data_IF_257902264553
#
_entry.id   IF_257902264553
#
_cell.length_a   1.000
_cell.length_b   1.000
_cell.length_c   1.000
_cell.angle_alpha   90.00
_cell.angle_beta   90.00
_cell.angle_gamma   90.00
#
_symmetry.space_group_name_H-M   'P 1'
#
loop_
_entity.id
_entity.type
_entity.pdbx_description
1 polymer ?
#
# COMPACT_ATOMS: atom_id res chain seq x y z
N UNK A 1 40.86 65.99 -1.16
CA UNK A 1 40.59 65.16 0.21
C UNK A 1 39.50 63.77 -0.23
N UNK A 2 40.26 62.93 -0.52
CA UNK A 2 39.60 61.47 -0.59
C UNK A 2 39.28 60.49 0.12
N UNK A 3 37.69 60.54 0.79
CA UNK A 3 37.76 59.61 2.10
C UNK A 3 37.38 58.24 1.22
N UNK A 4 38.32 57.88 2.20
CA UNK A 4 38.69 56.38 1.77
C UNK A 4 37.27 55.92 2.14
N UNK A 5 36.46 54.60 1.43
CA UNK A 5 35.44 53.36 1.84
C UNK A 5 36.36 52.75 3.01
N UNK A 6 35.88 52.66 4.67
CA UNK A 6 35.97 51.83 5.68
C UNK A 6 35.96 50.51 5.03
N UNK A 7 36.99 49.74 5.50
CA UNK A 7 37.03 47.98 5.03
C UNK A 7 36.09 47.33 5.69
N UNK A 8 34.57 46.49 5.33
CA UNK A 8 34.23 45.91 6.12
C UNK A 8 34.82 44.84 6.67
N UNK A 9 34.66 44.73 8.13
CA UNK A 9 35.50 43.29 8.66
C UNK A 9 34.73 42.30 8.10
N UNK A 10 36.04 41.38 7.62
CA UNK A 10 35.37 39.95 7.04
C UNK A 10 34.61 39.23 8.32
N UNK A 11 33.55 38.52 7.48
CA UNK A 11 32.70 38.22 8.71
C UNK A 11 33.51 36.59 8.85
N UNK A 12 33.37 36.37 10.41
CA UNK A 12 34.02 35.31 11.27
C UNK A 12 33.50 33.73 10.34
N UNK A 13 34.79 33.09 10.04
CA UNK A 13 34.32 32.06 9.43
C UNK A 13 33.25 30.93 10.22
N UNK A 14 32.15 30.86 9.64
CA UNK A 14 30.77 29.92 10.76
C UNK A 14 31.65 28.54 11.74
N UNK A 15 31.49 29.07 12.74
CA UNK A 15 32.23 28.25 13.94
C UNK A 15 31.72 26.87 13.35
N UNK A 16 32.94 25.52 12.99
CA UNK A 16 32.28 24.21 12.66
C UNK A 16 32.25 23.64 14.02
N UNK A 17 30.75 23.68 14.38
CA UNK A 17 30.84 22.50 15.78
C UNK A 17 30.26 21.21 15.64
N UNK A 18 30.74 20.34 16.42
CA UNK A 18 30.54 18.58 16.31
C UNK A 18 29.54 18.32 17.53
N UNK A 19 28.42 17.88 17.16
CA UNK A 19 27.18 17.48 18.03
C UNK A 19 26.83 15.84 18.16
N UNK A 20 26.22 15.34 19.25
CA UNK A 20 25.68 14.44 19.13
C UNK A 20 24.51 14.88 18.80
N UNK A 21 23.10 13.74 18.31
CA UNK A 21 22.01 13.75 17.92
C UNK A 21 21.12 14.05 19.14
N UNK A 22 21.63 13.93 20.46
CA UNK A 22 20.78 13.39 21.81
C UNK A 22 20.75 15.21 21.92
N UNK A 23 21.79 16.17 22.03
CA UNK A 23 22.26 17.02 22.16
C UNK A 23 21.29 18.22 21.19
N UNK A 24 20.65 18.27 20.16
CA UNK A 24 20.16 18.91 19.24
C UNK A 24 18.56 19.64 20.11
N UNK A 25 18.11 18.53 21.04
CA UNK A 25 16.75 19.57 21.56
C UNK A 25 17.20 20.36 22.57
N UNK A 26 18.28 20.14 23.29
CA UNK A 26 19.19 21.02 24.09
C UNK A 26 19.46 22.57 23.92
N UNK A 27 20.80 22.30 22.54
CA UNK A 27 20.96 23.56 22.01
C UNK A 27 19.53 24.15 21.01
N UNK A 28 18.52 23.71 20.84
CA UNK A 28 17.50 24.27 20.11
C UNK A 28 16.35 25.25 21.50
N UNK A 29 16.29 24.80 22.66
CA UNK A 29 15.93 24.90 23.97
C UNK A 29 16.37 26.32 24.11
N UNK A 30 17.99 25.95 23.86
CA UNK A 30 18.84 26.87 24.60
C UNK A 30 18.48 28.66 23.88
N UNK A 31 18.64 28.13 22.47
CA UNK A 31 18.50 29.37 21.23
C UNK A 31 16.87 30.01 21.93
N UNK A 32 15.90 29.34 21.96
CA UNK A 32 14.95 29.58 22.13
C UNK A 32 14.71 30.16 22.80
N UNK A 33 14.95 29.92 24.21
CA UNK A 33 14.91 30.94 25.97
C UNK A 33 15.78 31.79 25.41
N UNK A 34 16.79 32.49 24.72
CA UNK A 34 17.87 33.22 25.00
C UNK A 34 17.00 34.60 23.70
N UNK A 35 16.35 34.35 22.53
CA UNK A 35 15.51 34.82 21.90
C UNK A 35 14.48 35.33 22.41
N UNK A 36 13.40 34.33 23.08
CA UNK A 36 12.16 34.66 23.52
C UNK A 36 12.63 35.94 24.57
N UNK A 37 13.74 35.63 25.57
CA UNK A 37 14.21 36.74 26.57
C UNK A 37 14.57 38.17 26.06
N UNK A 38 15.26 38.22 24.70
CA UNK A 38 15.74 38.97 24.27
C UNK A 38 14.61 40.06 23.50
N UNK A 39 13.53 39.25 22.59
CA UNK A 39 12.08 39.68 22.10
C UNK A 39 11.11 40.14 23.07
N UNK A 40 11.34 39.76 24.36
CA UNK A 40 10.33 39.77 25.21
C UNK A 40 11.15 41.20 26.41
N UNK A 41 12.04 41.50 26.15
CA UNK A 41 12.88 42.69 26.35
C UNK A 41 12.65 43.64 25.72
N UNK A 42 12.83 43.54 24.03
CA UNK A 42 12.50 44.66 22.92
C UNK A 42 11.30 44.74 23.06
N UNK A 43 10.03 44.39 23.16
CA UNK A 43 9.13 44.29 23.20
C UNK A 43 8.57 45.41 24.79
N UNK A 44 9.01 44.82 25.96
CA UNK A 44 8.79 45.80 26.92
C UNK A 44 9.38 47.04 26.52
N UNK A 45 10.49 47.31 25.96
CA UNK A 45 11.35 48.81 26.43
C UNK A 45 10.20 49.33 24.80
N UNK A 46 9.62 48.99 23.85
CA UNK A 46 8.41 49.69 23.32
C UNK A 46 7.57 50.10 23.58
N UNK A 47 7.02 49.24 24.65
CA UNK A 47 5.21 49.49 25.09
C UNK A 47 5.80 50.68 26.11
N UNK A 48 7.05 50.55 26.96
CA UNK A 48 7.32 51.81 27.84
C UNK A 48 7.55 53.38 27.22
N UNK A 49 7.91 53.08 25.60
CA UNK A 49 8.20 54.45 24.97
C UNK A 49 6.80 54.69 24.57
N UNK A 50 5.63 53.76 24.88
CA UNK A 50 4.92 53.55 24.00
C UNK A 50 3.41 54.74 25.33
N UNK A 51 3.22 53.91 26.40
CA UNK A 51 3.15 54.02 27.12
C UNK A 51 2.47 55.71 27.11
N UNK A 52 3.94 56.46 27.64
CA UNK A 52 3.41 57.92 28.06
C UNK A 52 2.45 58.87 26.62
N UNK A 53 3.20 57.79 25.53
CA UNK A 53 2.38 58.51 24.45
C UNK A 53 0.45 58.58 24.39
N UNK A 54 0.44 56.82 25.02
CA UNK A 54 -1.06 56.64 25.62
C UNK A 54 -1.99 57.76 26.63
N UNK A 55 -1.09 58.10 27.31
CA UNK A 55 -1.27 58.80 28.37
C UNK A 55 -1.45 60.34 27.80
N UNK A 56 -0.68 60.62 27.27
CA UNK A 56 -0.87 62.06 26.53
C UNK A 56 -2.02 62.40 25.81
N UNK A 57 -2.13 61.52 25.13
CA UNK A 57 -4.02 61.42 24.20
C UNK A 57 -5.21 61.71 25.39
N UNK A 58 -4.68 60.53 26.50
CA UNK A 58 -5.65 60.69 27.48
C UNK A 58 -5.78 62.66 28.15
N UNK A 59 -4.48 62.77 28.28
CA UNK A 59 -4.09 64.40 29.00
C UNK A 59 -4.88 65.25 27.72
N UNK A 60 -4.76 65.45 26.58
CA UNK A 60 -5.31 65.98 25.63
C UNK A 60 -6.64 65.67 25.34
N UNK A 61 -7.29 64.74 26.02
CA UNK A 61 -8.82 64.19 25.71
C UNK A 61 -9.58 64.98 26.44
N UNK A 62 -8.55 65.79 28.09
CA UNK A 62 -9.22 65.80 29.26
C UNK A 62 -8.90 67.66 28.87
N UNK A 63 -7.65 68.34 28.54
CA UNK A 63 -7.81 69.33 28.51
C UNK A 63 -8.67 69.90 27.23
N UNK A 64 -8.86 69.06 26.26
CA UNK A 64 -9.90 69.51 24.88
C UNK A 64 -11.26 69.65 26.01
N UNK A 65 -12.08 68.84 26.47
CA UNK A 65 -13.08 69.74 27.46
C UNK A 65 -12.96 70.65 28.18
N UNK A 66 -12.19 71.27 29.08
CA UNK A 66 -11.77 72.69 29.80
C UNK A 66 -11.45 73.71 28.37
N UNK A 67 -11.02 73.67 27.35
CA UNK A 67 -10.71 74.16 26.61
C UNK A 67 -12.06 75.00 25.95
N UNK A 68 -12.37 76.36 26.25
CA UNK A 68 -13.81 77.16 25.79
C UNK A 68 -13.59 77.33 24.33
N UNK A 69 -14.07 76.47 23.23
CA UNK A 69 -14.23 77.37 22.08
C UNK A 69 -14.74 78.51 21.99
N UNK A 70 -13.77 79.58 21.58
CA UNK A 70 -14.14 80.69 20.93
C UNK A 70 -14.63 80.83 19.76
N UNK A 71 -15.80 81.12 19.73
CA UNK A 71 -16.54 80.32 18.55
C UNK A 71 -16.95 82.38 18.04
N UNK A 72 -16.53 82.89 18.77
CA UNK A 72 -17.24 84.37 18.63
C UNK A 72 -16.73 85.33 16.88
N UNK A 73 -15.62 84.51 16.31
CA UNK A 73 -15.71 85.06 15.09
C UNK A 73 -16.09 83.86 14.31
N UNK A 74 -16.50 82.63 14.19
CA UNK A 74 -17.07 81.83 13.04
C UNK A 74 -18.42 82.02 12.74
N UNK A 75 -18.58 81.41 11.93
CA UNK A 75 -20.23 81.54 11.33
C UNK A 75 -21.21 80.96 12.28
N UNK A 76 -22.24 80.86 12.37
CA UNK A 76 -23.37 80.60 13.62
C UNK A 76 -23.35 79.18 13.10
N UNK A 77 -23.70 78.72 11.42
CA UNK A 77 -23.65 77.01 11.24
C UNK A 77 -22.57 76.42 11.32
N UNK A 78 -21.25 77.15 10.98
CA UNK A 78 -19.94 76.13 11.22
C UNK A 78 -19.83 76.47 12.51
N UNK A 79 -19.71 77.05 13.87
CA UNK A 79 -19.92 76.78 15.40
C UNK A 79 -20.95 75.66 15.82
N UNK A 80 -22.08 75.16 15.48
CA UNK A 80 -22.89 74.09 15.60
C UNK A 80 -21.76 73.06 15.39
N UNK A 81 -21.57 72.48 13.92
CA UNK A 81 -20.71 71.85 13.39
C UNK A 81 -19.67 71.47 13.79
N UNK A 82 -18.39 72.50 14.06
CA UNK A 82 -17.31 72.98 15.20
C UNK A 82 -17.83 71.79 17.15
N UNK A 83 -18.62 72.74 17.36
CA UNK A 83 -19.09 71.50 18.73
C UNK A 83 -19.30 70.26 18.79
N UNK A 84 -20.10 70.05 17.56
CA UNK A 84 -20.13 68.69 17.67
C UNK A 84 -18.92 67.83 17.08
N UNK A 85 -18.35 68.06 16.31
CA UNK A 85 -16.91 67.53 16.06
C UNK A 85 -16.10 67.34 17.34
N UNK A 86 -16.19 68.60 17.77
CA UNK A 86 -15.01 68.52 19.30
C UNK A 86 -15.60 67.62 20.20
N UNK A 87 -17.23 67.76 20.18
CA UNK A 87 -17.41 66.42 21.78
C UNK A 87 -17.04 65.05 21.16
N UNK A 88 -17.34 64.63 19.35
CA UNK A 88 -16.72 63.36 18.85
C UNK A 88 -15.47 62.97 19.50
N UNK A 89 -14.54 64.33 18.81
CA UNK A 89 -13.53 63.41 19.61
C UNK A 89 -12.80 63.27 21.06
N UNK A 90 -13.65 64.03 21.81
CA UNK A 90 -13.39 64.21 23.14
C UNK A 90 -14.43 62.60 23.40
N UNK A 91 -15.07 62.49 22.81
CA UNK A 91 -15.88 61.10 23.11
C UNK A 91 -14.96 59.63 22.62
N UNK A 92 -14.48 59.96 21.51
CA UNK A 92 -13.72 59.07 21.10
C UNK A 92 -12.26 58.96 22.15
N UNK A 93 -11.89 59.61 22.04
CA UNK A 93 -10.58 60.26 23.13
C UNK A 93 -10.48 59.19 24.35
N UNK A 94 -11.85 60.06 25.27
CA UNK A 94 -12.17 59.43 26.32
C UNK A 94 -12.65 57.97 26.50
N UNK A 95 -13.43 57.32 25.67
CA UNK A 95 -13.99 56.00 25.42
C UNK A 95 -12.95 54.99 25.05
N UNK A 96 -12.25 55.47 24.35
CA UNK A 96 -11.72 54.86 23.16
C UNK A 96 -9.42 54.60 23.35
N UNK A 97 -9.20 55.17 24.16
CA UNK A 97 -7.91 55.08 24.80
C UNK A 97 -8.31 54.73 26.15
N UNK A 98 -7.48 53.67 26.28
CA UNK A 98 -7.15 52.90 27.48
C UNK A 98 -5.76 52.71 28.16
N UNK A 99 -5.00 52.70 28.74
CA UNK A 99 -3.58 52.28 29.64
C UNK A 99 -3.23 50.81 28.77
N UNK A 100 -1.81 51.31 28.77
CA UNK A 100 -1.36 49.46 28.17
C UNK A 100 -1.18 48.45 29.45
N UNK A 101 -1.36 47.56 28.86
CA UNK A 101 -0.99 46.18 29.45
C UNK A 101 0.53 46.31 29.77
N UNK A 102 1.13 45.91 30.93
CA UNK A 102 1.87 45.29 31.48
C UNK A 102 2.51 43.95 30.38
N UNK A 103 3.40 44.15 29.62
CA UNK A 103 4.26 42.62 29.19
C UNK A 103 5.17 42.01 29.59
N UNK A 104 4.44 40.85 30.01
CA UNK A 104 5.27 39.72 30.95
C UNK A 104 5.59 38.11 30.12
N UNK A 105 4.83 38.12 28.79
CA UNK A 105 4.96 37.42 28.36
C UNK A 105 4.88 37.61 26.50
N UNK A 106 4.48 36.27 25.67
CA UNK A 106 4.65 36.78 24.16
C UNK A 106 3.31 37.10 23.76
N UNK A 107 2.08 36.40 24.72
CA UNK A 107 0.75 36.76 24.58
C UNK A 107 0.59 37.91 25.39
N UNK A 108 1.03 38.60 26.39
CA UNK A 108 0.95 40.03 26.65
C UNK A 108 0.62 40.71 25.31
N UNK A 109 2.28 40.47 24.80
CA UNK A 109 2.46 41.77 23.70
C UNK A 109 1.93 41.26 22.27
N UNK A 110 1.09 40.17 21.66
CA UNK A 110 0.15 39.94 21.02
C UNK A 110 -0.98 40.70 21.55
N UNK A 111 -1.35 40.49 23.14
CA UNK A 111 -2.56 41.51 23.42
C UNK A 111 -2.45 43.26 23.40
N UNK A 112 -1.09 43.48 23.53
CA UNK A 112 -0.37 44.90 23.21
C UNK A 112 -0.72 45.26 22.17
N UNK A 113 -0.37 44.64 20.89
CA UNK A 113 -0.27 45.11 19.63
C UNK A 113 -2.06 44.87 19.03
N UNK A 114 -2.94 44.16 19.32
CA UNK A 114 -4.15 43.96 19.35
C UNK A 114 -4.71 45.61 19.85
N UNK A 115 -4.40 45.51 20.92
CA UNK A 115 -5.07 46.83 21.58
C UNK A 115 -4.56 48.11 21.02
N UNK A 116 -3.31 48.26 20.86
CA UNK A 116 -2.38 49.54 20.33
C UNK A 116 -3.30 49.74 18.99
N UNK A 117 -3.36 48.94 18.62
CA UNK A 117 -4.06 48.73 16.90
C UNK A 117 -5.15 49.49 16.62
N UNK A 118 -6.07 49.04 17.97
CA UNK A 118 -7.35 49.41 18.07
C UNK A 118 -7.73 50.80 18.57
N UNK A 119 -6.43 51.72 19.30
CA UNK A 119 -6.44 53.10 20.17
C UNK A 119 -6.41 53.88 18.40
N UNK A 120 -4.84 53.34 18.11
CA UNK A 120 -4.65 54.01 17.04
C UNK A 120 -5.89 53.91 15.84
N UNK A 121 -6.25 53.21 15.45
CA UNK A 121 -8.03 53.24 14.44
C UNK A 121 -8.79 54.11 15.08
N UNK A 122 -9.32 53.66 16.13
CA UNK A 122 -10.19 54.72 16.91
C UNK A 122 -10.25 56.09 16.77
N UNK A 123 -8.71 55.95 16.99
CA UNK A 123 -8.50 57.87 17.06
C UNK A 123 -7.72 58.89 16.20
N UNK A 124 -7.29 57.81 15.13
CA UNK A 124 -6.66 58.04 13.25
C UNK A 124 -8.16 58.51 13.08
N UNK A 125 -9.51 57.83 12.97
CA UNK A 125 -10.31 57.72 12.39
C UNK A 125 -11.26 58.75 12.71
N UNK A 126 -11.05 59.28 14.28
CA UNK A 126 -11.68 60.37 14.59
C UNK A 126 -11.40 61.76 14.18
N UNK A 127 -9.94 61.99 14.09
CA UNK A 127 -9.02 62.48 13.74
C UNK A 127 -8.48 63.05 12.64
N UNK A 128 -9.08 62.29 11.76
CA UNK A 128 -9.20 62.33 10.13
C UNK A 128 -10.24 62.41 9.63
N UNK A 129 -11.29 62.02 10.49
CA UNK A 129 -13.04 62.83 10.04
C UNK A 129 -13.35 64.00 10.22
N UNK A 130 -12.97 64.88 11.44
CA UNK A 130 -12.84 65.71 11.88
C UNK A 130 -11.67 66.52 11.78
N UNK A 131 -10.34 66.34 11.02
CA UNK A 131 -9.35 67.39 10.56
C UNK A 131 -9.86 68.80 10.20
N UNK A 132 -10.78 69.47 9.80
CA UNK A 132 -11.17 70.61 9.46
C UNK A 132 -11.60 70.67 10.80
N UNK A 133 -12.15 70.51 12.10
CA UNK A 133 -13.22 71.31 13.24
C UNK A 133 -11.97 71.10 13.91
N UNK A 134 -10.84 70.02 14.11
CA UNK A 134 -9.44 70.22 14.99
C UNK A 134 -8.39 71.55 14.79
N UNK A 135 -8.30 71.73 13.41
CA UNK A 135 -7.85 72.94 12.99
C UNK A 135 -7.98 74.13 13.54
N UNK A 136 -9.99 74.20 13.93
CA UNK A 136 -10.02 75.29 14.38
C UNK A 136 -10.13 75.52 16.23
N UNK A 137 -10.49 74.37 16.56
CA UNK A 137 -11.12 74.38 17.93
C UNK A 137 -9.46 74.02 19.06
N UNK A 138 -8.53 72.93 18.18
CA UNK A 138 -7.62 72.22 18.48
C UNK A 138 -6.08 72.61 18.15
N UNK A 139 -5.85 73.63 17.12
CA UNK A 139 -4.84 74.08 16.74
C UNK A 139 -3.41 73.85 16.90
N UNK A 140 -3.84 74.29 19.01
CA UNK A 140 -2.54 74.44 19.65
C UNK A 140 -2.05 72.66 20.01
N UNK A 141 -3.24 71.72 20.07
CA UNK A 141 -2.79 70.38 20.47
C UNK A 141 -2.82 69.46 19.20
N UNK A 142 -3.60 70.44 17.99
CA UNK A 142 -3.22 69.34 16.67
C UNK A 142 -1.80 68.85 16.17
N UNK A 143 -0.63 69.10 16.37
CA UNK A 143 0.73 68.58 16.42
C UNK A 143 0.96 67.69 17.47
N UNK A 144 1.02 68.13 18.36
CA UNK A 144 1.22 67.08 19.50
C UNK A 144 0.48 65.59 19.45
N UNK A 145 -1.10 65.91 18.80
CA UNK A 145 -1.75 64.11 18.34
C UNK A 145 -1.00 64.19 17.27
N UNK A 146 -0.82 64.57 16.40
CA UNK A 146 -0.04 63.80 15.32
C UNK A 146 1.03 63.29 15.48
N UNK A 147 1.84 63.82 16.55
CA UNK A 147 3.68 63.64 16.46
C UNK A 147 3.33 62.11 17.32
N UNK A 148 2.32 62.45 18.63
CA UNK A 148 2.28 61.58 19.20
C UNK A 148 1.72 59.84 18.83
N UNK A 149 1.07 60.25 17.17
CA UNK A 149 0.35 59.00 17.03
C UNK A 149 1.25 58.55 16.01
N UNK A 150 2.22 59.34 14.75
CA UNK A 150 3.12 58.83 14.36
C UNK A 150 3.69 57.96 15.42
N UNK A 151 4.69 58.18 15.93
CA UNK A 151 5.56 57.18 16.86
C UNK A 151 4.57 56.15 17.60
N UNK A 152 3.51 56.15 18.06
CA UNK A 152 2.96 54.76 17.99
C UNK A 152 2.47 54.15 17.32
N UNK A 153 2.36 55.06 16.20
CA UNK A 153 2.20 53.86 14.47
C UNK A 153 3.73 53.07 14.59
N UNK A 154 4.66 53.98 14.80
CA UNK A 154 5.62 53.32 14.61
C UNK A 154 6.54 52.17 15.09
N UNK A 155 6.06 51.99 16.50
CA UNK A 155 6.16 51.45 17.66
C UNK A 155 5.05 50.17 17.34
N UNK A 156 3.81 50.11 17.20
CA UNK A 156 2.63 49.17 16.90
C UNK A 156 3.92 48.20 15.35
N UNK A 157 4.43 48.96 14.48
CA UNK A 157 4.88 48.15 13.24
C UNK A 157 6.07 47.44 14.09
N UNK A 158 6.74 47.64 14.82
CA UNK A 158 8.01 46.87 15.55
C UNK A 158 7.30 46.35 16.44
N UNK A 159 6.58 46.10 17.20
CA UNK A 159 6.04 45.00 17.85
C UNK A 159 5.35 43.79 17.02
N UNK A 160 4.75 44.68 15.96
CA UNK A 160 4.36 43.66 14.66
C UNK A 160 5.02 43.01 14.81
N UNK A 161 6.26 43.17 13.75
CA UNK A 161 7.47 42.40 13.09
C UNK A 161 7.79 41.94 14.11
N UNK A 162 8.29 42.23 15.76
CA UNK A 162 9.01 41.15 16.48
C UNK A 162 8.05 39.67 17.08
N UNK A 163 7.05 40.39 16.96
CA UNK A 163 5.41 39.41 16.71
C UNK A 163 5.89 38.05 16.11
N UNK A 164 5.68 38.47 14.33
CA UNK A 164 6.34 37.62 13.39
C UNK A 164 7.52 36.84 13.61
N UNK A 165 8.24 37.77 14.16
CA UNK A 165 9.90 37.31 14.39
C UNK A 165 9.89 35.72 15.25
N UNK A 166 9.21 36.21 15.78
CA UNK A 166 9.31 35.04 17.25
C UNK A 166 8.22 33.95 16.85
N UNK A 167 7.33 34.42 15.83
CA UNK A 167 6.16 32.72 15.60
C UNK A 167 6.91 32.28 14.32
N UNK A 168 7.90 32.83 13.35
CA UNK A 168 8.95 32.32 12.68
C UNK A 168 10.05 31.49 13.50
N UNK A 169 10.12 31.76 14.48
CA UNK A 169 11.78 30.76 14.72
C UNK A 169 10.85 29.83 15.96
N UNK A 170 9.43 29.76 16.12
CA UNK A 170 9.05 29.08 17.03
C UNK A 170 9.09 28.00 16.07
N UNK A 171 8.41 28.24 14.57
CA UNK A 171 7.92 26.84 13.82
C UNK A 171 9.81 26.31 13.19
N UNK A 172 10.71 27.19 13.34
CA UNK A 172 11.41 27.05 12.37
C UNK A 172 12.42 26.01 13.67
N UNK A 173 12.17 25.66 14.95
CA UNK A 173 12.39 25.29 15.70
C UNK A 173 12.00 23.75 16.21
N UNK A 174 10.43 24.32 15.91
CA UNK A 174 9.36 23.04 15.76
C UNK A 174 9.60 21.80 14.44
N UNK A 175 10.04 22.32 13.77
CA UNK A 175 10.77 21.63 12.29
C UNK A 175 11.73 21.03 12.48
N UNK A 176 13.02 21.67 12.88
CA UNK A 176 14.33 21.02 14.01
C UNK A 176 13.64 19.59 14.57
N UNK A 177 13.22 19.70 15.99
CA UNK A 177 12.66 18.80 16.56
C UNK A 177 11.65 18.01 16.17
N UNK A 178 10.69 18.19 15.07
CA UNK A 178 10.23 16.98 14.38
C UNK A 178 11.39 16.29 13.42
N UNK A 179 12.00 16.28 12.75
CA UNK A 179 13.17 15.78 12.19
C UNK A 179 13.83 14.75 13.13
N UNK A 180 14.14 15.35 14.43
CA UNK A 180 14.85 14.77 15.12
C UNK A 180 14.00 13.24 15.91
N UNK A 181 12.29 13.79 15.60
CA UNK A 181 11.41 12.94 16.75
C UNK A 181 11.05 11.85 15.06
N UNK A 182 11.35 12.47 13.86
CA UNK A 182 11.57 11.42 12.99
C UNK A 182 12.21 10.11 12.67
N UNK A 183 13.85 10.48 13.26
CA UNK A 183 14.64 9.53 13.10
C UNK A 183 14.05 8.41 14.55
N UNK A 184 14.01 8.97 15.54
CA UNK A 184 13.60 8.43 17.02
C UNK A 184 12.50 7.17 16.32
N UNK A 185 11.30 7.72 15.73
CA UNK A 185 10.33 6.82 15.28
C UNK A 185 10.78 5.44 13.61
N UNK A 186 11.95 6.04 12.88
CA UNK A 186 12.62 4.82 12.06
C UNK A 186 13.28 4.30 12.92
N UNK A 187 14.01 4.57 13.70
CA UNK A 187 14.71 3.17 14.65
C UNK A 187 14.10 2.42 15.52
N UNK A 188 13.09 3.01 15.65
CA UNK A 188 11.91 2.00 16.78
C UNK A 188 11.48 1.19 15.26
N UNK A 189 10.76 1.45 13.98
CA UNK A 189 10.33 0.85 13.20
C UNK A 189 11.65 -0.23 12.53
N UNK A 190 12.66 0.53 12.34
CA UNK A 190 13.91 -0.85 12.20
C UNK A 190 14.10 -1.45 12.81
N UNK A 191 13.73 -1.66 14.58
CA UNK A 191 14.04 -2.67 15.41
C UNK A 191 12.64 -3.67 15.50
N UNK A 192 11.62 -3.39 15.29
CA UNK A 192 10.32 -3.80 15.09
C UNK A 192 10.27 -5.19 13.77
N UNK A 193 10.98 -4.34 12.64
CA UNK A 193 11.19 -5.04 11.68
C UNK A 193 12.21 -6.19 11.52
N UNK A 194 13.59 -6.01 12.13
CA UNK A 194 14.71 -6.98 12.94
C UNK A 194 13.76 -8.33 13.89
N UNK A 195 12.73 -7.20 14.56
CA UNK A 195 12.46 -8.57 15.49
C UNK A 195 11.47 -9.67 14.13
N UNK A 196 11.04 -8.99 13.61
CA UNK A 196 9.83 -9.92 12.60
C UNK A 196 10.86 -10.56 11.95
N UNK A 197 12.15 -10.22 11.22
CA UNK A 197 13.10 -10.60 10.67
C UNK A 197 13.50 -12.18 11.15
N UNK A 198 13.78 -12.17 12.96
CA UNK A 198 14.29 -13.28 13.49
C UNK A 198 13.08 -14.11 13.41
N UNK A 199 11.81 -13.32 13.89
CA UNK A 199 10.99 -14.49 13.90
C UNK A 199 10.49 -15.32 12.75
N UNK A 200 10.31 -14.72 11.65
CA UNK A 200 10.39 -15.09 9.98
C UNK A 200 11.51 -16.52 10.27
N UNK A 201 12.60 -16.21 10.37
CA UNK A 201 13.73 -17.20 9.99
C UNK A 201 13.48 -18.27 11.18
N UNK A 202 12.91 -18.25 12.58
CA UNK A 202 12.62 -19.29 12.67
C UNK A 202 11.42 -19.86 12.44
N UNK A 203 10.90 -19.42 12.14
CA UNK A 203 9.29 -20.35 11.19
C UNK A 203 9.88 -20.97 10.04
N UNK A 204 11.34 -20.23 9.03
CA UNK A 204 11.82 -20.70 7.91
C UNK A 204 12.50 -21.88 8.64
N UNK A 205 13.66 -22.16 9.55
CA UNK A 205 14.42 -23.25 9.82
C UNK A 205 13.05 -24.46 10.55
N UNK A 206 12.07 -24.36 10.93
CA UNK A 206 11.01 -25.03 11.69
C UNK A 206 10.56 -25.56 10.17
N UNK A 207 10.08 -25.18 9.01
CA UNK A 207 9.72 -25.44 8.13
C UNK A 207 10.71 -26.39 7.29
N UNK A 208 11.71 -26.14 7.24
CA UNK A 208 12.89 -26.55 6.53
C UNK A 208 13.08 -27.82 7.20
N UNK A 209 12.94 -27.88 8.58
CA UNK A 209 13.24 -29.45 9.58
C UNK A 209 12.06 -30.32 9.18
N UNK A 210 11.12 -30.00 8.89
CA UNK A 210 9.70 -30.88 8.89
C UNK A 210 10.23 -30.99 6.74
N UNK A 211 10.20 -30.45 6.30
CA UNK A 211 9.89 -30.71 4.69
C UNK A 211 11.90 -31.64 4.68
N UNK A 212 13.04 -32.03 5.29
CA UNK A 212 13.71 -33.09 5.83
C UNK A 212 12.87 -33.66 6.03
N UNK A 213 12.51 -34.04 7.13
CA UNK A 213 11.51 -34.78 7.56
C UNK A 213 10.45 -35.93 7.21
N UNK A 214 10.06 -35.04 6.40
CA UNK A 214 8.74 -35.74 4.79
C UNK A 214 9.58 -36.44 4.13
N UNK A 215 10.88 -35.69 3.05
CA UNK A 215 11.63 -35.83 2.28
C UNK A 215 12.55 -37.58 2.60
N UNK A 216 12.88 -37.84 3.57
CA UNK A 216 13.43 -38.57 4.28
C UNK A 216 12.10 -40.21 4.42
N UNK A 217 11.26 -39.70 5.00
CA UNK A 217 9.93 -40.23 5.53
C UNK A 217 9.58 -40.94 3.93
N UNK A 218 9.14 -39.70 2.61
CA UNK A 218 9.35 -40.44 1.47
C UNK A 218 9.82 -41.50 0.70
N UNK A 219 11.42 -41.43 1.12
CA UNK A 219 11.97 -42.01 0.83
C UNK A 219 12.81 -42.94 1.09
N UNK A 220 11.87 -43.34 2.25
CA UNK A 220 11.89 -45.01 2.84
C UNK A 220 10.52 -45.40 2.77
N UNK A 221 9.25 -44.73 2.30
CA UNK A 221 8.55 -45.73 1.40
C UNK A 221 9.06 -46.06 -0.13
N UNK A 222 9.47 -45.18 -0.91
CA UNK A 222 9.75 -45.41 -1.92
C UNK A 222 10.73 -46.46 -2.36
N UNK A 223 11.94 -46.72 -1.05
CA UNK A 223 12.50 -47.51 -1.22
C UNK A 223 12.46 -48.91 -0.75
N UNK A 224 10.91 -49.16 -0.51
CA UNK A 224 10.34 -50.09 0.11
C UNK A 224 10.12 -51.10 -1.22
N UNK A 225 10.07 -52.90 -0.85
CA UNK A 225 9.94 -53.50 -1.68
C UNK A 225 8.37 -53.47 -2.24
N UNK A 226 7.32 -52.85 -1.38
CA UNK A 226 6.03 -53.00 -1.54
C UNK A 226 5.69 -51.48 -2.89
N UNK A 227 6.61 -50.69 -2.77
CA UNK A 227 6.74 -49.35 -3.85
C UNK A 227 7.60 -49.64 -5.15
N UNK A 228 8.47 -50.58 -4.74
CA UNK A 228 8.59 -51.58 -6.52
C UNK A 228 7.87 -52.59 -6.82
N UNK A 229 7.10 -53.52 -6.24
CA UNK A 229 6.16 -54.12 -7.07
C UNK A 229 4.96 -53.15 -7.89
N UNK A 230 4.74 -52.05 -6.95
CA UNK A 230 3.84 -51.11 -7.49
C UNK A 230 3.98 -50.83 -8.67
N UNK A 231 5.42 -50.25 -8.63
CA UNK A 231 6.09 -49.56 -10.39
C UNK A 231 6.40 -50.65 -11.09
N UNK A 232 6.57 -51.80 -10.97
CA UNK A 232 6.78 -53.14 -11.80
C UNK A 232 5.42 -53.55 -12.48
N UNK A 233 4.38 -53.69 -11.60
CA UNK A 233 2.91 -53.92 -12.05
C UNK A 233 2.21 -52.44 -12.60
N UNK A 234 2.71 -51.26 -12.34
CA UNK A 234 2.56 -50.06 -13.54
C UNK A 234 3.06 -50.42 -14.80
N UNK A 235 4.33 -50.62 -14.64
CA UNK A 235 4.66 -51.08 -16.40
C UNK A 235 4.44 -52.07 -16.68
N UNK A 236 4.21 -53.39 -15.87
CA UNK A 236 3.26 -54.34 -16.97
C UNK A 236 1.75 -54.10 -16.97
N UNK A 237 1.48 -53.17 -16.89
CA UNK A 237 -0.44 -52.69 -16.98
C UNK A 237 -0.18 -51.42 -17.89
N UNK A 238 1.03 -51.23 -18.63
CA UNK A 238 1.14 -50.26 -19.57
C UNK A 238 1.20 -50.84 -20.67
N UNK A 239 2.11 -52.03 -20.56
CA UNK A 239 2.66 -53.07 -21.65
C UNK A 239 1.23 -54.03 -21.85
N UNK A 240 0.32 -54.01 -21.43
CA UNK A 240 -0.93 -54.97 -21.29
C UNK A 240 -1.71 -53.85 -22.65
N UNK A 241 -1.38 -52.61 -22.33
CA UNK A 241 -2.39 -51.93 -23.27
C UNK A 241 -1.87 -51.93 -25.27
N UNK A 242 -0.80 -53.02 -25.01
CA UNK A 242 0.23 -53.25 -26.61
C UNK A 242 -1.05 -54.85 -26.96
N UNK A 243 -1.54 -55.77 -25.52
CA UNK A 243 -1.88 -56.83 -25.85
C UNK A 243 -3.32 -56.76 -26.38
N UNK A 244 -3.85 -55.82 -25.80
CA UNK A 244 -4.98 -55.05 -26.43
C UNK A 244 -5.45 -54.77 -27.85
N UNK A 245 -4.75 -54.08 -28.03
CA UNK A 245 -4.61 -53.79 -29.94
C UNK A 245 -4.30 -54.68 -30.48
N UNK A 246 -3.22 -56.01 -29.90
CA UNK A 246 -3.21 -57.10 -30.87
C UNK A 246 -4.21 -57.83 -30.84
N UNK A 247 -5.43 -58.32 -30.00
CA UNK A 247 -6.24 -58.97 -30.19
C UNK A 247 -7.56 -58.08 -30.44
N UNK A 248 -7.45 -56.59 -30.86
CA UNK A 248 -8.46 -55.77 -31.38
C UNK A 248 -8.02 -55.85 -33.10
N UNK A 249 -6.93 -56.24 -33.39
CA UNK A 249 -6.59 -56.26 -34.65
C UNK A 249 -6.43 -57.32 -35.31
N UNK A 250 -6.41 -58.60 -34.61
CA UNK A 250 -6.61 -60.57 -34.90
C UNK A 250 -7.89 -60.45 -35.49
N UNK A 251 -8.82 -59.79 -34.49
CA UNK A 251 -10.66 -59.97 -34.14
C UNK A 251 -11.13 -58.71 -35.48
N UNK A 252 -10.79 -57.94 -35.87
CA UNK A 252 -10.82 -56.86 -36.78
C UNK A 252 -10.71 -57.27 -37.82
N UNK A 253 -9.09 -57.77 -38.31
CA UNK A 253 -8.76 -58.50 -39.75
C UNK A 253 -9.62 -59.76 -39.75
N UNK A 254 -10.27 -60.44 -38.75
CA UNK A 254 -11.00 -61.65 -39.45
C UNK A 254 -12.73 -61.22 -39.44
N UNK A 255 -13.19 -60.74 -39.17
CA UNK A 255 -14.36 -59.68 -39.07
C UNK A 255 -14.57 -59.20 -40.45
N UNK A 256 -13.36 -58.40 -40.96
CA UNK A 256 -13.45 -57.96 -42.01
C UNK A 256 -13.67 -58.58 -43.23
N UNK A 257 -13.36 -59.86 -43.08
CA UNK A 257 -13.36 -61.17 -44.22
C UNK A 257 -15.15 -61.43 -44.39
N UNK A 258 -15.58 -60.59 -43.61
CA UNK A 258 -17.47 -61.31 -43.46
C UNK A 258 -18.18 -60.09 -43.48
N UNK A 259 -17.57 -58.58 -42.96
CA UNK A 259 -18.21 -57.69 -42.90
C UNK A 259 -19.13 -56.89 -43.81
N UNK A 260 -19.46 -57.41 -45.78
CA UNK A 260 -20.08 -57.61 -45.98
C UNK A 260 -20.95 -58.19 -46.13
N UNK A 261 -20.98 -59.47 -46.53
CA UNK A 261 -22.34 -59.81 -46.08
C UNK A 261 -22.88 -60.06 -44.80
N UNK A 262 -22.25 -59.69 -43.17
CA UNK A 262 -23.18 -59.07 -42.43
C UNK A 262 -24.03 -58.08 -42.16
N UNK A 263 -22.97 -56.82 -43.27
CA UNK A 263 -23.49 -55.43 -43.45
C UNK A 263 -24.92 -55.69 -44.14
N UNK A 264 -25.27 -56.54 -45.19
CA UNK A 264 -26.01 -56.85 -45.85
C UNK A 264 -27.09 -57.42 -45.19
N UNK A 265 -26.79 -58.32 -44.36
CA UNK A 265 -27.76 -58.98 -43.53
C UNK A 265 -28.66 -57.84 -42.60
N UNK A 266 -27.67 -57.19 -42.41
CA UNK A 266 -28.14 -56.25 -41.18
C UNK A 266 -29.39 -55.00 -41.75
N UNK A 267 -28.84 -55.12 -43.35
CA UNK A 267 -30.30 -54.57 -43.87
C UNK A 267 -31.55 -54.91 -44.12
N UNK A 268 -31.51 -56.27 -44.46
CA UNK A 268 -32.53 -56.99 -45.39
C UNK A 268 -32.97 -57.97 -44.25
N UNK A 269 -32.27 -58.09 -43.09
CA UNK A 269 -33.14 -59.26 -42.07
C UNK A 269 -34.40 -58.98 -41.11
N UNK A 270 -35.37 -59.34 -40.76
CA UNK A 270 -36.22 -59.15 -39.68
C UNK A 270 -35.87 -59.71 -38.26
N UNK A 271 -34.53 -59.12 -37.44
CA UNK A 271 -33.90 -59.78 -36.31
C UNK A 271 -34.89 -59.22 -35.66
N UNK A 272 -34.94 -59.80 -34.83
CA UNK A 272 -35.43 -58.28 -33.62
C UNK A 272 -34.61 -57.35 -32.80
N UNK A 273 -35.11 -56.63 -32.05
CA UNK A 273 -33.89 -55.48 -31.88
C UNK A 273 -33.02 -55.42 -30.86
N UNK A 274 -32.67 -56.92 -29.93
CA UNK A 274 -31.51 -57.21 -29.57
C UNK A 274 -30.11 -57.71 -30.67
N UNK A 275 -30.88 -58.89 -31.32
CA UNK A 275 -30.21 -59.54 -32.43
C UNK A 275 -29.35 -58.08 -33.31
N UNK A 276 -30.27 -57.28 -33.66
CA UNK A 276 -30.05 -56.04 -34.92
C UNK A 276 -29.39 -55.36 -34.19
N UNK A 277 -29.34 -55.00 -32.61
CA UNK A 277 -28.04 -54.06 -32.02
C UNK A 277 -26.65 -54.66 -32.03
N UNK A 278 -26.82 -55.72 -31.77
CA UNK A 278 -25.88 -57.12 -31.20
C UNK A 278 -24.89 -56.90 -33.29
N UNK A 279 -25.53 -57.44 -33.89
CA UNK A 279 -24.97 -56.93 -35.15
C UNK A 279 -24.47 -55.73 -35.71
N UNK A 280 -24.99 -54.96 -35.08
CA UNK A 280 -24.49 -53.62 -35.65
C UNK A 280 -23.11 -53.28 -35.06
N UNK A 281 -23.10 -53.83 -33.68
CA UNK A 281 -21.47 -53.60 -32.87
C UNK A 281 -20.77 -54.64 -33.57
N UNK A 282 -21.36 -55.99 -34.29
CA UNK A 282 -20.11 -56.63 -35.20
C UNK A 282 -19.61 -56.18 -35.90
N UNK A 283 -20.30 -55.43 -36.72
CA UNK A 283 -20.13 -55.15 -38.09
C UNK A 283 -19.17 -53.84 -37.93
N UNK A 284 -19.28 -52.68 -36.94
CA UNK A 284 -18.63 -51.95 -36.61
C UNK A 284 -17.60 -52.16 -35.79
N UNK A 285 -17.14 -52.39 -35.17
CA UNK A 285 -16.61 -52.99 -33.57
C UNK A 285 -16.65 -54.33 -33.41
N UNK A 286 -15.97 -55.46 -33.89
CA UNK A 286 -16.15 -56.86 -33.70
C UNK A 286 -15.82 -57.03 -32.11
N UNK A 287 -14.49 -56.73 -32.08
CA UNK A 287 -13.68 -57.04 -30.68
C UNK A 287 -14.85 -56.84 -29.41
N UNK A 288 -15.58 -55.91 -29.63
CA UNK A 288 -16.78 -54.67 -28.66
C UNK A 288 -17.70 -55.76 -28.40
N UNK A 289 -17.99 -56.95 -29.10
CA UNK A 289 -19.33 -57.16 -29.30
C UNK A 289 -18.87 -59.00 -28.91
N UNK A 290 -17.61 -59.19 -29.12
CA UNK A 290 -17.28 -60.54 -28.42
C UNK A 290 -17.25 -60.73 -27.26
N UNK A 291 -18.32 -60.53 -26.45
CA UNK A 291 -18.43 -61.02 -25.22
C UNK A 291 -19.02 -62.61 -24.84
N UNK A 292 -18.77 -63.00 -23.73
CA UNK A 292 -18.95 -64.44 -23.17
C UNK A 292 -20.57 -64.56 -23.61
N UNK A 293 -21.50 -63.75 -23.07
CA UNK A 293 -23.08 -63.80 -22.78
C UNK A 293 -23.33 -63.24 -24.30
N UNK A 294 -22.51 -63.00 -25.30
CA UNK A 294 -22.80 -62.78 -27.17
C UNK A 294 -22.82 -63.78 -27.79
N UNK A 295 -21.65 -64.77 -27.61
CA UNK A 295 -21.41 -65.86 -28.50
C UNK A 295 -22.33 -67.00 -28.84
N UNK A 296 -23.42 -67.40 -28.38
CA UNK A 296 -24.66 -68.21 -28.36
C UNK A 296 -25.33 -67.53 -29.59
N UNK A 297 -25.38 -66.28 -29.53
CA UNK A 297 -26.65 -64.88 -30.29
C UNK A 297 -25.19 -64.53 -31.86
N UNK A 298 -24.38 -64.81 -30.98
CA UNK A 298 -23.34 -64.37 -32.48
C UNK A 298 -23.44 -65.39 -33.24
N UNK A 299 -23.05 -67.14 -33.13
CA UNK A 299 -23.05 -67.68 -33.72
C UNK A 299 -24.75 -68.24 -34.48
N UNK A 300 -25.57 -67.77 -34.13
CA UNK A 300 -26.90 -67.89 -34.61
C UNK A 300 -26.88 -66.88 -35.73
N UNK A 301 -26.61 -65.68 -35.22
CA UNK A 301 -26.19 -64.59 -36.48
C UNK A 301 -25.41 -65.11 -37.55
N UNK A 302 -24.54 -65.97 -37.29
CA UNK A 302 -23.28 -66.25 -38.40
C UNK A 302 -24.28 -67.38 -39.59
N UNK A 303 -24.91 -68.33 -38.56
CA UNK A 303 -25.58 -69.41 -39.22
C UNK A 303 -26.74 -68.49 -40.17
N UNK A 304 -27.45 -67.66 -40.00
CA UNK A 304 -28.59 -66.94 -40.49
C UNK A 304 -28.12 -66.69 -41.59
N UNK A 305 -26.51 -65.66 -41.45
CA UNK A 305 -26.21 -65.10 -42.65
C UNK A 305 -26.01 -65.92 -43.29
N UNK A 306 -25.13 -67.05 -43.31
CA UNK A 306 -24.85 -68.40 -43.73
C UNK A 306 -26.27 -68.87 -44.76
N UNK A 307 -27.25 -68.92 -44.15
CA UNK A 307 -28.49 -69.43 -44.42
C UNK A 307 -28.86 -68.48 -45.59
N UNK A 308 -28.70 -67.24 -45.58
CA UNK A 308 -29.15 -66.42 -46.24
C UNK A 308 -28.49 -66.14 -47.62
N UNK A 309 -27.18 -66.16 -47.24
CA UNK A 309 -26.53 -66.65 -48.62
C UNK A 309 -26.91 -68.00 -49.26
N UNK A 310 -27.20 -68.89 -48.83
CA UNK A 310 -27.12 -69.81 -49.52
C UNK A 310 -28.72 -70.50 -49.94
N UNK A 311 -29.80 -69.17 -49.85
CA UNK A 311 -30.35 -69.12 -50.25
C UNK A 311 -31.17 -68.13 -51.49
N UNK A 312 -29.92 -67.33 -51.61
CA UNK A 312 -29.79 -66.60 -52.56
C UNK A 312 -30.28 -64.80 -51.82
N UNK A 313 -31.06 -64.77 -50.54
CA UNK A 313 -31.52 -63.89 -50.23
C UNK A 313 -30.71 -62.90 -49.94
N UNK A 314 -29.18 -63.17 -50.07
CA UNK A 314 -27.83 -62.19 -49.95
C UNK A 314 -27.29 -62.08 -51.05
N UNK A 315 -26.79 -61.04 -51.88
CA UNK A 315 -25.85 -61.31 -53.01
C UNK A 315 -24.54 -61.11 -52.29
N UNK A 316 -23.69 -61.74 -52.58
CA UNK A 316 -22.19 -61.59 -52.57
C UNK A 316 -21.62 -61.95 -53.76
N UNK A 317 -20.15 -61.75 -53.46
CA UNK A 317 -19.26 -61.70 -55.21
C UNK A 317 -19.00 -63.26 -55.23
N UNK A 318 -18.44 -63.68 -54.17
CA UNK A 318 -18.27 -65.39 -54.50
C UNK A 318 -19.05 -66.10 -53.14
N UNK A 319 -19.67 -66.74 -53.54
CA UNK A 319 -20.81 -67.93 -52.52
C UNK A 319 -19.89 -68.75 -51.53
N UNK A 320 -19.23 -69.06 -52.69
CA UNK A 320 -18.06 -70.50 -51.79
C UNK A 320 -16.91 -69.86 -51.04
N UNK A 321 -16.29 -68.80 -51.65
CA UNK A 321 -15.68 -68.25 -50.68
C UNK A 321 -16.42 -67.29 -49.08
N UNK A 322 -17.29 -67.10 -49.52
CA UNK A 322 -17.78 -66.03 -48.24
C UNK A 322 -18.21 -67.31 -47.50
N UNK A 323 -19.37 -68.13 -47.82
CA UNK A 323 -19.10 -69.83 -46.92
C UNK A 323 -18.07 -70.20 -45.73
N UNK A 324 -16.81 -70.13 -46.98
CA UNK A 324 -15.76 -70.78 -45.92
C UNK A 324 -15.16 -69.48 -45.17
N UNK A 325 -15.49 -68.23 -45.23
CA UNK A 325 -14.88 -67.14 -43.83
C UNK A 325 -15.95 -67.55 -43.15
N UNK A 326 -17.20 -67.21 -43.22
CA UNK A 326 -18.33 -67.74 -42.16
C UNK A 326 -17.87 -68.37 -41.20
N UNK A 327 -17.39 -69.57 -41.84
CA UNK A 327 -17.05 -71.32 -40.88
C UNK A 327 -16.04 -71.03 -40.18
N UNK A 328 -14.56 -70.24 -41.39
CA UNK A 328 -13.60 -69.57 -40.12
C UNK A 328 -13.92 -69.20 -39.13
N UNK A 329 -14.51 -68.07 -39.36
CA UNK A 329 -14.96 -67.42 -38.23
C UNK A 329 -15.85 -68.06 -36.72
N UNK A 330 -16.65 -68.60 -37.52
CA UNK A 330 -17.33 -69.23 -36.36
C UNK A 330 -16.72 -70.34 -35.80
N UNK A 331 -15.79 -71.16 -36.66
CA UNK A 331 -14.41 -71.72 -35.44
C UNK A 331 -13.65 -70.63 -34.55
N UNK A 332 -12.99 -69.93 -35.02
CA UNK A 332 -12.79 -69.46 -34.33
C UNK A 332 -12.84 -68.43 -33.26
N UNK A 333 -14.41 -68.05 -33.64
CA UNK A 333 -15.17 -67.16 -32.43
C UNK A 333 -14.80 -67.47 -30.89
N UNK A 334 -15.11 -68.66 -30.29
CA UNK A 334 -14.51 -69.09 -29.57
C UNK A 334 -13.56 -69.06 -28.46
N UNK A 335 -12.44 -69.12 -29.19
CA UNK A 335 -10.56 -68.71 -29.05
C UNK A 335 -10.66 -66.89 -28.89
N UNK A 336 -11.27 -65.93 -29.81
CA UNK A 336 -11.55 -64.72 -29.41
C UNK A 336 -12.25 -64.03 -28.52
N UNK A 337 -13.38 -65.00 -28.31
CA UNK A 337 -14.14 -64.93 -26.80
C UNK A 337 -13.15 -64.77 -25.86
N UNK A 338 -12.86 -66.21 -25.52
CA UNK A 338 -11.61 -66.21 -24.53
C UNK A 338 -10.49 -65.90 -24.57
N UNK A 339 -9.75 -65.33 -25.41
CA UNK A 339 -8.66 -63.87 -25.45
C UNK A 339 -9.14 -62.91 -25.07
N UNK A 340 -10.03 -62.16 -25.39
CA UNK A 340 -10.86 -60.86 -24.87
C UNK A 340 -11.01 -61.18 -23.56
N UNK A 341 -11.87 -62.18 -22.96
CA UNK A 341 -12.49 -62.38 -21.63
C UNK A 341 -10.60 -63.02 -20.69
N UNK A 342 -9.86 -63.07 -21.16
CA UNK A 342 -8.45 -63.33 -20.29
C UNK A 342 -8.05 -62.08 -20.12
N UNK A 343 -7.65 -61.28 -21.46
CA UNK A 343 -7.42 -59.86 -21.72
C UNK A 343 -7.82 -59.02 -20.44
N UNK A 344 -9.52 -58.93 -20.50
CA UNK A 344 -10.15 -58.05 -19.37
C UNK A 344 -10.04 -58.42 -18.41
N UNK A 345 -10.13 -59.59 -18.06
CA UNK A 345 -9.70 -60.40 -15.94
C UNK A 345 -8.99 -59.91 -15.61
N UNK A 346 -7.53 -60.55 -16.49
CA UNK A 346 -5.90 -60.61 -16.23
C UNK A 346 -5.94 -59.11 -15.86
N UNK A 347 -6.53 -57.74 -17.00
CA UNK A 347 -5.99 -56.38 -16.03
C UNK A 347 -6.86 -56.09 -15.59
N UNK A 348 -7.99 -56.60 -14.75
CA UNK A 348 -8.61 -55.97 -13.87
C UNK A 348 -7.86 -56.82 -12.57
N UNK A 349 -7.47 -58.20 -12.68
CA UNK A 349 -6.80 -58.67 -11.59
C UNK A 349 -5.31 -57.63 -10.99
N UNK A 350 -4.72 -57.25 -12.28
CA UNK A 350 -3.49 -56.56 -12.13
C UNK A 350 -3.82 -54.95 -11.49
N UNK A 351 -4.82 -54.69 -11.93
CA UNK A 351 -5.32 -53.03 -11.46
C UNK A 351 -5.60 -53.02 -10.37
N UNK A 352 -6.34 -53.72 -9.71
CA UNK A 352 -7.12 -54.17 -8.17
C UNK A 352 -5.73 -54.62 -7.44
N UNK A 353 -4.74 -55.66 -7.77
CA UNK A 353 -3.09 -55.28 -6.99
C UNK A 353 -2.68 -53.85 -7.12
N UNK A 354 -2.42 -53.48 -7.94
CA UNK A 354 -1.92 -51.82 -8.30
C UNK A 354 -2.30 -50.86 -7.29
N UNK A 355 -4.04 -51.26 -7.33
CA UNK A 355 -4.48 -50.16 -6.53
C UNK A 355 -4.61 -50.38 -4.81
N UNK A 356 -4.46 -51.65 -4.82
CA UNK A 356 -3.87 -52.03 -3.18
C UNK A 356 -2.54 -51.68 -2.71
N UNK A 357 -1.62 -52.01 -3.20
CA UNK A 357 -0.42 -51.13 -3.27
C UNK A 357 -0.02 -49.08 -3.56
N UNK A 358 -1.00 -49.00 -3.83
CA UNK A 358 -0.74 -47.24 -3.61
C UNK A 358 -1.21 -46.53 -2.58
N UNK A 359 -0.16 -46.25 -1.80
CA UNK A 359 -0.17 -45.91 -0.59
C UNK A 359 -1.05 -44.67 -0.05
N UNK A 360 -1.94 -44.56 0.65
CA UNK A 360 -2.72 -43.11 0.51
C UNK A 360 -1.76 -42.45 1.88
N UNK A 361 -1.25 -42.80 2.33
CA UNK A 361 0.08 -42.44 3.17
C UNK A 361 1.22 -41.44 2.56
N UNK A 362 1.23 -42.23 1.48
CA UNK A 362 2.73 -41.57 0.25
C UNK A 362 2.20 -40.19 -0.09
N UNK A 363 0.99 -40.71 -0.45
CA UNK A 363 0.15 -39.19 -1.42
C UNK A 363 -0.44 -38.18 -0.11
N UNK A 364 -0.14 -38.67 0.58
CA UNK A 364 -0.65 -37.21 2.23
C UNK A 364 0.60 -36.76 2.54
N UNK A 365 1.50 -37.53 2.58
CA UNK A 365 2.96 -37.49 2.82
C UNK A 365 3.60 -36.19 1.50
N UNK A 366 2.94 -36.57 -0.10
CA UNK A 366 3.71 -35.78 -0.85
C UNK A 366 2.96 -34.47 -1.02
N UNK A 367 1.71 -34.42 -0.93
CA UNK A 367 0.98 -33.15 -0.85
C UNK A 367 1.39 -31.76 0.56
N UNK A 368 1.68 -32.99 1.53
CA UNK A 368 2.22 -32.13 2.70
C UNK A 368 3.76 -31.61 2.70
N UNK A 369 4.33 -32.26 1.66
CA UNK A 369 5.67 -31.44 1.59
C UNK A 369 5.66 -30.53 0.10
N UNK A 370 4.44 -30.81 -0.50
CA UNK A 370 4.21 -29.39 -1.69
C UNK A 370 3.99 -28.52 -0.88
N UNK A 371 2.35 -28.60 0.32
CA UNK A 371 2.45 -27.70 1.24
C UNK A 371 3.58 -27.21 1.80
N UNK A 372 4.17 -27.57 2.15
CA UNK A 372 4.96 -27.03 2.93
C UNK A 372 6.31 -26.46 2.20
N UNK A 373 6.42 -26.71 1.03
CA UNK A 373 7.77 -26.21 0.04
C UNK A 373 7.34 -24.90 -0.08
N UNK A 374 5.55 -24.70 -0.41
CA UNK A 374 5.10 -23.51 -0.86
C UNK A 374 5.60 -22.48 0.11
N UNK A 375 4.65 -22.86 1.39
CA UNK A 375 5.06 -22.16 2.51
C UNK A 375 6.62 -21.62 2.68
N UNK A 376 7.46 -22.59 2.61
CA UNK A 376 8.84 -22.21 3.05
C UNK A 376 9.13 -21.01 1.91
N UNK A 377 8.96 -20.89 0.21
CA UNK A 377 9.41 -20.13 -0.42
C UNK A 377 8.08 -18.86 -0.11
N UNK A 378 7.21 -19.46 0.47
CA UNK A 378 6.31 -17.62 0.55
C UNK A 378 7.44 -17.13 2.29
N UNK A 379 7.63 -18.30 3.11
CA UNK A 379 8.21 -16.63 4.25
C UNK A 379 9.72 -16.23 3.65
N UNK A 380 10.75 -16.94 2.76
CA UNK A 380 12.07 -16.75 1.90
C UNK A 380 11.73 -14.89 1.41
N UNK A 381 10.26 -15.64 0.49
CA UNK A 381 10.22 -13.96 -0.15
C UNK A 381 9.22 -12.71 0.77
N UNK A 382 9.00 -13.01 2.19
CA UNK A 382 8.92 -12.23 3.29
C UNK A 382 9.94 -11.99 4.16
N UNK A 383 10.70 -12.79 4.30
CA UNK A 383 12.06 -12.33 4.59
C UNK A 383 12.70 -11.27 4.14
N UNK A 384 13.05 -11.36 2.49
CA UNK A 384 13.52 -10.64 1.82
C UNK A 384 12.88 -9.44 1.71
N UNK A 385 11.57 -9.33 1.96
CA UNK A 385 11.00 -8.24 1.44
C UNK A 385 11.22 -7.27 3.03
N UNK A 386 11.04 -7.66 4.21
CA UNK A 386 11.63 -7.26 5.36
C UNK A 386 13.15 -6.82 5.57
N UNK A 387 14.08 -7.69 4.56
CA UNK A 387 15.48 -7.03 4.97
C UNK A 387 15.44 -5.74 4.07
N UNK A 388 14.95 -5.55 2.98
CA UNK A 388 14.63 -4.55 2.15
C UNK A 388 14.32 -3.21 2.65
N UNK A 389 12.91 -3.39 3.41
CA UNK A 389 12.61 -2.65 4.33
C UNK A 389 13.44 -1.75 5.56
N UNK A 390 14.06 -2.57 6.02
CA UNK A 390 15.32 -2.65 7.39
C UNK A 390 16.79 -1.45 6.49
N UNK A 391 16.93 -1.94 5.23
CA UNK A 391 17.88 -0.89 4.52
C UNK A 391 17.56 0.09 3.82
N UNK A 392 16.06 0.06 3.44
CA UNK A 392 15.87 1.52 3.26
C UNK A 392 15.65 2.51 4.52
N UNK A 393 15.25 1.55 5.83
CA UNK A 393 14.88 2.32 7.01
C UNK A 393 16.75 3.01 7.19
N UNK A 394 17.72 2.37 6.68
CA UNK A 394 18.81 2.59 7.81
C UNK A 394 19.70 3.64 6.50
N UNK A 395 19.44 2.88 5.63
CA UNK A 395 19.67 4.58 4.10
C UNK A 395 19.50 5.83 4.73
N UNK A 396 17.97 5.86 5.04
CA UNK A 396 17.10 6.74 5.06
C UNK A 396 17.52 8.28 6.48
N UNK A 397 18.33 7.31 7.40
CA UNK A 397 18.65 8.13 8.81
C UNK A 397 20.14 9.39 8.10
N UNK A 398 21.12 8.82 7.65
CA UNK A 398 22.05 9.97 7.08
C UNK A 398 21.42 10.61 6.37
N UNK A 399 20.49 10.80 5.56
CA UNK A 399 19.90 12.18 5.07
C UNK A 399 19.17 12.85 5.97
N UNK A 400 18.31 12.47 6.89
CA UNK A 400 17.56 13.10 8.16
C UNK A 400 18.45 13.83 8.50
N UNK A 401 19.46 13.22 9.14
CA UNK A 401 20.82 13.60 10.33
C UNK A 401 21.17 14.97 9.71
N UNK A 402 21.51 15.08 8.07
CA UNK A 402 22.12 16.10 7.53
C UNK A 402 21.11 17.04 7.10
N UNK A 403 19.86 16.87 6.77
CA UNK A 403 18.78 18.37 6.94
C UNK A 403 19.07 18.65 8.32
N UNK A 404 18.73 18.40 9.53
CA UNK A 404 18.76 18.83 10.91
C UNK A 404 20.16 19.34 10.86
N UNK A 405 21.07 19.10 10.59
CA UNK A 405 22.44 20.03 10.63
C UNK A 405 22.33 21.28 10.34
N UNK A 406 21.92 20.97 8.62
CA UNK A 406 21.35 22.50 7.84
C UNK A 406 20.62 23.44 7.95
N UNK A 407 19.15 22.59 8.82
CA UNK A 407 18.38 23.48 9.32
C UNK A 407 18.70 24.02 10.83
N UNK A 408 19.16 23.46 11.64
CA UNK A 408 19.91 23.88 13.13
C UNK A 408 21.07 24.89 12.66
N UNK A 409 21.53 24.68 11.49
CA UNK A 409 22.47 25.94 10.88
C UNK A 409 22.28 27.23 10.98
N UNK A 410 20.79 26.93 9.73
CA UNK A 410 20.11 28.04 9.57
C UNK A 410 19.80 28.76 10.55
N UNK A 411 19.03 27.79 11.96
CA UNK A 411 18.53 28.59 13.24
C UNK A 411 19.95 29.12 13.70
N UNK A 412 20.74 28.86 14.20
CA UNK A 412 21.72 29.18 14.87
C UNK A 412 23.00 30.38 14.19
N UNK A 413 22.88 30.35 12.76
CA UNK A 413 24.04 30.76 12.51
C UNK A 413 25.14 29.88 12.82
N UNK A 414 25.41 29.04 13.02
CA UNK A 414 26.72 28.16 13.69
C UNK A 414 26.61 27.23 12.42
N UNK A 415 27.36 26.38 11.65
CA UNK A 415 27.90 25.21 11.57
C UNK A 415 28.02 23.99 11.83
N UNK A 416 26.80 23.24 12.09
CA UNK A 416 26.93 21.98 12.80
C UNK A 416 27.24 20.52 11.75
N UNK A 417 28.06 19.82 12.38
CA UNK A 417 28.15 18.15 12.33
C UNK A 417 27.55 17.49 13.08
N UNK A 418 26.61 16.97 12.43
CA UNK A 418 26.03 16.04 13.75
C UNK A 418 26.24 14.31 13.38
N UNK A 419 27.00 13.64 14.27
CA UNK A 419 27.46 12.54 14.85
C UNK A 419 25.85 12.07 15.39
N UNK A 420 26.06 10.69 14.49
CA UNK A 420 24.55 9.70 14.79
C UNK A 420 25.63 8.15 14.59
N UNK A 421 25.30 7.92 16.39
CA UNK A 421 25.88 7.14 16.76
C UNK A 421 24.41 6.45 17.26
N UNK A 422 23.33 6.43 16.21
CA UNK A 422 22.17 5.00 16.49
C UNK A 422 22.46 3.89 15.14
N UNK A 423 21.97 3.10 15.97
CA UNK A 423 21.03 1.77 15.10
C UNK A 423 21.06 0.90 16.13
#
# INVERSE_FOLDING_TARGET
MVFGWGKKRPAEAPVRREISLQEVPGIVAEINSLRESLSLSELKKIRDETAPLVEDLMEIGLLLERDDLNVDDVDKHIGVIVVRGKKQVIDVIKKGVTSLPEVSSINDAQNLDVLLGQILKKVGDVLGRQTRVIHIFAKKYAQQLKDSLEVMNANKKEIHRLLAEVQSQKTASEGILGRVSQIGATESSHSAILKKIKETQHEIESLDSRRKSLQESIGMVQSSPEYKKYLDLQEKLDKFTGQKESIRGEVSAQFAKISRPLGRYEYGSALDKEQKGLLRVLVSAPYDALLPQNADPIIVILENVRKAISSGSISVKDVEKSLAFLTETEEALDGFVQKISGYESGRKKLRAELDSLRSAKLESMEGDLAKNTSLLEGMHLKSESLRGEADEAESSIPKIVSEIGDLLGGFSNTKYVIKYGGL
#
